data_IF_844087346856
#
_entry.id   IF_844087346856
#
_cell.length_a   1.000
_cell.length_b   1.000
_cell.length_c   1.000
_cell.angle_alpha   90.00
_cell.angle_beta   90.00
_cell.angle_gamma   90.00
#
_symmetry.space_group_name_H-M   'P 1'
#
loop_
_entity.id
_entity.type
_entity.pdbx_description
1 polymer ?
#
# COMPACT_ATOMS: atom_id res chain seq x y z
N UNK A 1 0.48 -6.07 8.78
CA UNK A 1 2.33 -6.62 8.89
C UNK A 1 2.24 -5.44 9.55
N UNK A 2 2.10 -3.89 9.56
CA UNK A 2 2.54 -3.00 10.59
C UNK A 2 1.87 -2.95 12.15
N UNK A 3 1.14 -4.06 12.21
CA UNK A 3 -0.12 -4.28 13.56
C UNK A 3 1.37 -4.56 14.55
N UNK A 4 2.63 -5.55 13.78
CA UNK A 4 3.45 -6.07 14.97
C UNK A 4 4.95 -5.26 14.98
N UNK A 5 5.04 -4.75 15.70
CA UNK A 5 6.21 -4.11 15.70
C UNK A 5 7.51 -4.81 15.66
N UNK A 6 7.54 -6.07 15.99
CA UNK A 6 8.56 -7.05 15.64
C UNK A 6 8.76 -7.66 13.89
N UNK A 7 7.59 -7.21 12.78
CA UNK A 7 7.83 -7.74 11.75
C UNK A 7 8.57 -6.92 11.19
N UNK A 8 9.31 -8.02 10.57
CA UNK A 8 10.88 -7.32 9.75
C UNK A 8 10.46 -5.79 8.68
N UNK A 9 9.15 -6.13 7.90
CA UNK A 9 8.79 -4.65 7.29
C UNK A 9 8.74 -3.49 8.15
N UNK A 10 8.13 -3.41 9.35
CA UNK A 10 8.22 -2.07 10.35
C UNK A 10 9.52 -2.27 10.62
N UNK A 11 10.27 -2.65 11.54
CA UNK A 11 11.36 -2.58 11.36
C UNK A 11 12.75 -2.19 10.33
N UNK A 12 12.49 -2.67 9.05
CA UNK A 12 12.92 -1.76 7.92
C UNK A 12 12.52 -0.71 7.80
N UNK A 13 11.44 -0.12 7.65
CA UNK A 13 10.51 1.21 7.52
C UNK A 13 11.01 1.87 8.86
N UNK A 14 11.20 1.65 10.05
CA UNK A 14 11.54 2.61 11.33
C UNK A 14 12.99 2.57 10.83
N UNK A 15 14.44 1.77 10.24
CA UNK A 15 15.49 1.89 10.24
C UNK A 15 15.43 2.89 8.91
N UNK A 16 14.64 3.34 7.91
CA UNK A 16 14.80 4.02 6.97
C UNK A 16 13.90 5.25 7.67
N UNK A 17 14.16 5.70 8.47
CA UNK A 17 13.04 6.82 9.21
C UNK A 17 11.98 7.26 8.85
N UNK A 18 11.05 6.18 8.51
CA UNK A 18 9.88 6.12 8.50
C UNK A 18 8.73 5.71 9.59
N UNK A 19 8.01 6.49 9.88
CA UNK A 19 6.95 6.85 10.80
C UNK A 19 5.94 5.63 10.53
N UNK A 20 6.03 4.28 11.07
CA UNK A 20 5.12 3.20 11.20
C UNK A 20 3.31 3.50 11.50
N UNK A 21 2.98 4.49 12.36
CA UNK A 21 2.29 4.66 13.08
C UNK A 21 1.51 5.69 11.64
N UNK A 22 1.77 7.08 11.47
CA UNK A 22 1.80 7.59 10.35
C UNK A 22 1.53 6.84 9.12
N UNK A 23 2.12 5.99 9.14
CA UNK A 23 1.65 5.34 7.70
C UNK A 23 0.41 4.45 7.83
N UNK A 24 0.13 3.71 9.31
CA UNK A 24 -0.96 2.77 9.14
C UNK A 24 -2.04 3.81 9.41
N UNK A 25 -2.16 5.20 9.75
CA UNK A 25 -2.94 5.66 9.78
C UNK A 25 -3.28 6.24 8.47
N UNK A 26 -2.61 6.66 7.56
CA UNK A 26 -2.54 7.14 6.38
C UNK A 26 -3.18 5.89 5.32
N UNK A 27 -2.76 4.40 5.90
CA UNK A 27 -2.99 3.54 5.03
C UNK A 27 -4.95 2.91 5.26
N UNK A 28 -4.89 3.20 7.02
CA UNK A 28 -6.75 3.22 7.09
C UNK A 28 -7.60 3.72 6.43
N UNK A 29 -6.89 5.29 6.80
CA UNK A 29 -7.92 6.65 6.16
C UNK A 29 -8.19 6.11 4.59
N UNK A 30 -7.42 5.45 4.30
CA UNK A 30 -7.30 4.85 2.53
C UNK A 30 -8.46 3.90 2.66
N UNK A 31 -8.60 3.13 3.32
CA UNK A 31 -9.32 1.51 3.78
C UNK A 31 -10.86 1.84 3.82
N UNK A 32 -10.96 3.18 4.82
CA UNK A 32 -12.22 4.16 5.52
C UNK A 32 -13.17 4.83 3.96
N UNK A 33 -12.21 5.31 3.39
CA UNK A 33 -12.76 5.74 2.23
C UNK A 33 -13.41 4.67 1.08
N UNK A 34 -12.97 3.55 1.59
CA UNK A 34 -13.91 2.64 0.39
C UNK A 34 -15.01 2.53 0.45
N UNK A 35 -15.69 2.19 -0.64
CA UNK A 35 -17.40 1.92 -0.42
C UNK A 35 -17.13 -0.19 0.30
N UNK A 36 -17.68 -0.09 1.17
CA UNK A 36 -17.99 -1.80 1.62
C UNK A 36 -19.40 -1.53 1.32
N UNK A 37 -19.62 -3.12 0.61
CA UNK A 37 -21.45 -3.82 0.90
C UNK A 37 -21.98 -3.74 1.92
N UNK A 38 -22.96 -3.73 2.34
CA UNK A 38 -23.76 -3.90 3.65
C UNK A 38 -23.93 -5.93 3.77
N UNK A 39 -23.48 -6.58 3.06
CA UNK A 39 -23.63 -7.90 2.86
C UNK A 39 -22.50 -8.47 1.82
N UNK A 40 -21.34 -8.65 2.19
CA UNK A 40 -20.06 -9.21 1.52
C UNK A 40 -20.79 -10.88 1.16
N UNK A 41 -20.19 -11.00 0.00
CA UNK A 41 -20.46 -12.62 -0.47
C UNK A 41 -19.43 -13.35 0.51
N UNK A 42 -19.98 -14.71 0.63
CA UNK A 42 -18.90 -15.56 1.50
C UNK A 42 -17.71 -15.92 0.74
N UNK A 43 -17.73 -15.77 -0.36
CA UNK A 43 -15.88 -15.67 -0.93
C UNK A 43 -15.63 -14.60 -1.51
N UNK A 44 -14.93 -13.84 -0.96
CA UNK A 44 -13.92 -12.65 -1.77
C UNK A 44 -12.88 -12.73 -2.39
N UNK A 45 -13.55 -13.06 -3.84
CA UNK A 45 -12.36 -13.06 -4.74
C UNK A 45 -10.94 -12.18 -5.12
N UNK A 46 -10.02 -12.58 -4.69
CA UNK A 46 -8.37 -11.53 -5.22
C UNK A 46 -8.74 -10.98 -6.62
N UNK A 47 -9.10 -9.61 -6.50
CA UNK A 47 -8.75 -8.70 -7.44
C UNK A 47 -7.57 -8.74 -8.63
N UNK A 48 -7.58 -8.43 -9.75
CA UNK A 48 -6.36 -8.42 -10.42
C UNK A 48 -4.90 -7.67 -9.61
N UNK A 49 -5.32 -7.00 -9.40
CA UNK A 49 -3.64 -6.16 -8.52
C UNK A 49 -3.65 -7.23 -7.25
N UNK A 50 -4.27 -7.33 -6.55
CA UNK A 50 -4.36 -8.80 -5.32
C UNK A 50 -3.62 -9.65 -5.83
N UNK A 51 -4.09 -9.73 -6.57
CA UNK A 51 -3.27 -11.39 -7.36
C UNK A 51 -1.88 -11.42 -7.50
N UNK A 52 -1.68 -10.06 -8.47
CA UNK A 52 -0.78 -9.53 -8.63
C UNK A 52 0.48 -9.25 -7.78
N UNK A 53 0.06 -8.44 -6.50
CA UNK A 53 1.14 -8.36 -5.45
C UNK A 53 1.26 -10.08 -4.59
N UNK A 54 0.49 -10.80 -4.78
CA UNK A 54 0.53 -11.95 -3.94
C UNK A 54 1.91 -12.58 -4.80
N UNK A 55 2.08 -12.64 -6.54
CA UNK A 55 2.85 -13.09 -7.25
C UNK A 55 3.83 -12.35 -6.99
N UNK A 56 4.43 -10.89 -6.97
CA UNK A 56 5.25 -9.79 -6.83
C UNK A 56 6.02 -10.72 -5.33
N UNK A 57 4.87 -10.62 -4.24
CA UNK A 57 5.89 -11.34 -2.49
C UNK A 57 6.29 -12.37 -2.95
N UNK A 58 5.82 -13.50 -3.88
CA UNK A 58 6.60 -14.76 -4.06
C UNK A 58 8.07 -14.57 -4.95
N UNK A 59 8.03 -13.73 -5.72
CA UNK A 59 8.96 -13.42 -6.77
C UNK A 59 10.44 -12.46 -5.95
N UNK A 60 10.20 -11.73 -5.09
CA UNK A 60 10.53 -10.73 -3.98
C UNK A 60 11.63 -11.82 -2.97
N UNK A 61 10.69 -12.82 -2.89
CA UNK A 61 11.14 -13.84 -2.33
C UNK A 61 12.63 -14.84 -2.59
N UNK A 62 11.99 -15.49 -3.89
CA UNK A 62 12.73 -16.03 -4.74
C UNK A 62 14.08 -14.81 -4.77
N UNK A 63 14.05 -14.02 -5.20
CA UNK A 63 15.41 -12.75 -5.80
C UNK A 63 15.88 -12.60 -4.78
N UNK A 64 15.66 -13.04 -3.66
CA UNK A 64 16.56 -12.82 -2.17
C UNK A 64 17.22 -14.08 -2.12
N UNK A 65 16.79 -14.93 -2.74
CA UNK A 65 17.15 -16.15 -2.19
C UNK A 65 16.64 -17.05 -1.22
N UNK A 66 15.12 -16.39 -0.57
CA UNK A 66 14.61 -16.97 0.94
C UNK A 66 13.58 -18.53 0.03
N UNK A 67 13.85 -19.07 0.97
CA UNK A 67 12.72 -20.46 0.64
C UNK A 67 11.16 -20.52 1.49
N UNK A 68 10.97 -19.14 1.97
CA UNK A 68 9.86 -18.53 3.06
C UNK A 68 9.64 -16.94 2.57
N UNK A 69 8.14 -17.06 2.62
CA UNK A 69 7.15 -15.60 2.46
C UNK A 69 7.09 -14.89 3.42
N UNK A 70 8.36 -13.76 4.24
CA UNK A 70 8.06 -12.81 4.91
C UNK A 70 7.35 -11.33 4.93
N UNK A 71 7.09 -10.59 6.03
CA UNK A 71 6.90 -9.45 5.50
C UNK A 71 7.22 -8.56 4.62
N UNK A 72 8.83 -8.57 4.70
CA UNK A 72 9.48 -8.09 3.91
C UNK A 72 9.08 -8.05 2.19
N UNK A 73 9.03 -9.58 2.08
CA UNK A 73 8.71 -9.52 0.72
C UNK A 73 7.69 -9.07 0.29
N UNK A 74 6.59 -8.95 1.00
CA UNK A 74 5.28 -8.14 1.09
C UNK A 74 5.24 -6.46 0.93
N UNK A 75 6.21 -6.06 1.48
CA UNK A 75 6.47 -4.57 1.49
C UNK A 75 6.90 -3.93 0.83
N UNK A 76 8.32 -5.08 -0.29
CA UNK A 76 9.09 -4.91 -1.57
C UNK A 76 8.04 -5.10 -2.63
N UNK A 77 6.92 -5.90 -2.61
CA UNK A 77 5.90 -6.33 -3.52
C UNK A 77 5.13 -5.10 -4.14
N UNK A 78 4.75 -4.81 -2.69
CA UNK A 78 3.39 -3.28 -2.71
C UNK A 78 4.37 -1.89 -3.45
N UNK A 79 5.60 -1.78 -2.96
CA UNK A 79 6.40 -1.01 -3.44
C UNK A 79 6.72 -1.26 -5.02
N UNK A 80 7.10 -2.37 -5.79
CA UNK A 80 6.99 -2.52 -6.82
C UNK A 80 5.79 -2.33 -7.74
N UNK A 81 4.53 -2.98 -7.66
CA UNK A 81 3.21 -2.81 -7.65
C UNK A 81 2.81 -1.51 -7.85
N UNK A 82 3.38 -0.47 -7.01
CA UNK A 82 2.81 1.01 -6.52
C UNK A 82 3.58 1.31 -8.10
N UNK A 83 5.11 1.11 -8.30
CA UNK A 83 5.80 1.80 -8.89
C UNK A 83 5.08 1.19 -10.33
N UNK A 84 4.69 0.22 -10.98
CA UNK A 84 4.32 0.00 -12.28
C UNK A 84 2.51 0.54 -12.47
N UNK A 85 1.95 0.97 -11.60
CA UNK A 85 0.82 1.50 -11.72
C UNK A 85 1.35 3.10 -11.84
N UNK A 86 2.01 3.67 -11.49
CA UNK A 86 2.32 4.85 -11.62
C UNK A 86 3.18 4.97 -12.95
N UNK A 87 2.04 5.66 -13.96
CA UNK A 87 2.42 5.95 -15.28
C UNK A 87 3.80 7.07 -14.96
N UNK A 88 5.10 7.07 -15.57
CA UNK A 88 6.01 8.11 -15.54
C UNK A 88 5.50 9.08 -16.19
N UNK A 89 5.09 9.91 -15.00
CA UNK A 89 4.58 11.81 -15.50
C UNK A 89 3.65 12.50 -14.34
N UNK A 90 3.24 11.78 -13.52
CA UNK A 90 1.83 12.57 -13.00
C UNK A 90 2.53 12.23 -11.29
N UNK A 91 3.08 13.15 -11.14
CA UNK A 91 3.37 14.55 -10.05
C UNK A 91 1.77 14.47 -9.50
N UNK A 92 1.48 13.94 -8.48
CA UNK A 92 -0.07 14.20 -7.70
C UNK A 92 -0.03 15.63 -6.49
N UNK A 93 0.65 16.82 -7.55
CA UNK A 93 0.66 18.12 -6.69
C UNK A 93 -0.98 18.20 -6.31
N UNK A 94 -1.55 17.96 -5.20
CA UNK A 94 -2.84 18.74 -4.82
C UNK A 94 -2.14 19.78 -3.91
N UNK A 95 -2.46 20.94 -4.46
CA UNK A 95 -2.83 22.18 -3.43
C UNK A 95 -4.09 22.90 -3.78
N UNK A 96 -4.58 22.89 -2.74
CA UNK A 96 -5.29 24.40 -2.49
C UNK A 96 -6.57 25.18 -3.36
N UNK A 97 -7.87 24.71 -2.36
CA UNK A 97 -8.89 25.28 -2.42
C UNK A 97 -8.86 26.76 -2.09
N UNK A 98 -9.56 27.44 -2.49
CA UNK A 98 -9.31 28.63 -2.21
C UNK A 98 -11.01 29.56 -3.14
N UNK A 99 -11.68 29.24 -2.09
CA UNK A 99 -13.04 30.40 -2.20
C UNK A 99 -12.98 31.40 -3.01
N UNK A 100 -14.03 31.33 -3.74
CA UNK A 100 -15.34 32.28 -3.48
C UNK A 100 -14.79 34.09 -3.96
N UNK A 101 -15.21 34.57 -5.36
CA UNK A 101 -16.21 36.05 -5.45
C UNK A 101 -16.53 36.19 -6.82
N UNK A 102 -17.73 36.14 -7.09
CA UNK A 102 -18.42 36.93 -7.93
C UNK A 102 -18.20 37.76 -9.50
N UNK A 103 -19.69 37.75 -10.25
CA UNK A 103 -19.53 38.27 -11.49
C UNK A 103 -19.44 39.42 -11.66
N UNK A 104 -18.89 39.96 -13.09
CA UNK A 104 -19.33 41.27 -13.61
C UNK A 104 -19.81 40.98 -14.34
#
# INVERSE_FOLDING_TARGET
>A
MLADAAALATVLLRLQKIDTEALRDAAAASIAALRVEDQPPELIPFSGPARKALELTVREALRLGHNYVGTEHQLLALLELEAASSTPGRCTGAASTRTGSRPI
#
